data_IF_470872147809
#
_entry.id   IF_470872147809
#
_cell.length_a   1.000
_cell.length_b   1.000
_cell.length_c   1.000
_cell.angle_alpha   90.00
_cell.angle_beta   90.00
_cell.angle_gamma   90.00
#
_symmetry.space_group_name_H-M   'P 1'
#
loop_
_entity.id
_entity.type
_entity.pdbx_description
1 polymer ?
#
# COMPACT_ATOMS: atom_id res chain seq x y z
N UNK A 1 -0.38 -15.84 10.67
CA UNK A 1 -0.28 -14.29 10.64
C UNK A 1 -1.94 -14.23 11.16
N UNK A 2 -2.18 -13.21 12.18
CA UNK A 2 -3.50 -13.26 11.92
C UNK A 2 -4.29 -12.36 11.11
N UNK A 3 -5.67 -12.16 11.28
CA UNK A 3 -6.95 -11.31 10.46
C UNK A 3 -6.54 -10.54 10.75
N UNK A 4 -6.05 -9.91 12.26
CA UNK A 4 -6.19 -8.19 12.63
C UNK A 4 -4.52 -7.86 12.06
N UNK A 5 -3.78 -8.70 12.27
CA UNK A 5 -2.78 -8.37 11.14
C UNK A 5 -2.17 -7.71 9.81
N UNK A 6 -2.81 -8.76 9.36
CA UNK A 6 -3.13 -9.03 8.16
C UNK A 6 -3.82 -7.79 7.75
N UNK A 7 -5.08 -7.41 8.29
CA UNK A 7 -6.33 -5.97 8.20
C UNK A 7 -5.30 -5.05 8.32
N UNK A 8 -4.22 -5.29 9.59
CA UNK A 8 -3.59 -3.40 9.47
C UNK A 8 -2.50 -3.23 8.46
N UNK A 9 -1.90 -4.26 8.45
CA UNK A 9 -1.23 -4.30 7.02
C UNK A 9 -1.67 -3.63 5.68
N UNK A 10 -2.85 -4.11 5.44
CA UNK A 10 -3.83 -4.33 4.06
C UNK A 10 -4.21 -2.67 4.19
N UNK A 11 -4.61 -2.04 5.60
CA UNK A 11 -5.21 -0.79 5.62
C UNK A 11 -3.83 0.12 5.33
N UNK A 12 -2.26 -0.16 5.87
CA UNK A 12 -1.47 0.59 6.02
C UNK A 12 -0.81 0.81 4.63
N UNK A 13 -0.58 -0.48 3.71
CA UNK A 13 -0.31 -0.36 2.36
C UNK A 13 -1.27 0.34 0.92
N UNK A 14 -2.66 0.28 2.06
CA UNK A 14 -3.73 1.08 0.95
C UNK A 14 -3.71 2.76 1.02
N UNK A 15 -2.97 3.15 1.79
CA UNK A 15 -2.95 4.54 2.30
C UNK A 15 -2.36 5.26 1.10
N UNK A 16 -1.47 4.98 0.36
CA UNK A 16 -0.56 5.36 -0.86
C UNK A 16 -1.60 5.81 -1.81
N UNK A 17 -2.28 4.36 -2.43
CA UNK A 17 -3.78 4.49 -3.07
C UNK A 17 -4.41 5.29 -2.85
N UNK A 18 -5.25 5.20 -1.60
CA UNK A 18 -5.94 6.11 -1.05
C UNK A 18 -5.55 7.66 -0.95
N UNK A 19 -4.48 8.13 -0.73
CA UNK A 19 -4.20 9.57 -1.44
C UNK A 19 -4.39 9.83 -2.10
N UNK A 20 -3.59 9.27 -3.33
CA UNK A 20 -3.35 9.35 -4.65
C UNK A 20 -5.25 9.50 -5.26
N UNK A 21 -6.01 8.57 -5.31
CA UNK A 21 -7.53 8.44 -5.32
C UNK A 21 -8.09 9.81 -4.70
N UNK A 22 -7.97 9.93 -3.50
CA UNK A 22 -8.21 11.72 -3.40
C UNK A 22 -7.70 12.86 -4.09
N UNK A 23 -6.56 12.88 -4.65
CA UNK A 23 -5.71 13.74 -5.85
C UNK A 23 -6.61 13.64 -6.93
N UNK A 24 -6.83 12.49 -7.29
CA UNK A 24 -8.27 12.14 -8.20
C UNK A 24 -9.42 12.47 -8.72
N UNK A 25 -9.88 12.26 -7.23
CA UNK A 25 -11.14 12.46 -7.09
C UNK A 25 -11.03 14.57 -6.72
N UNK A 26 -10.36 14.98 -6.43
CA UNK A 26 -10.07 16.33 -6.47
C UNK A 26 -9.92 16.70 -7.77
N UNK A 27 -9.47 16.18 -8.69
CA UNK A 27 -9.21 16.60 -9.79
C UNK A 27 -10.63 16.53 -11.22
N UNK A 28 -11.48 15.83 -10.21
CA UNK A 28 -12.77 15.58 -10.99
C UNK A 28 -13.94 16.59 -10.52
N UNK A 29 -14.20 17.20 -11.40
CA UNK A 29 -15.33 18.18 -11.18
C UNK A 29 -16.58 18.03 -10.37
N UNK A 30 -17.06 16.36 -11.14
CA UNK A 30 -18.74 15.26 -10.08
C UNK A 30 -17.88 13.95 -10.32
N UNK A 31 -18.46 13.77 -8.88
CA UNK A 31 -18.10 12.71 -8.31
C UNK A 31 -19.04 11.57 -9.34
N UNK A 32 -18.09 10.32 -10.06
CA UNK A 32 -18.84 9.80 -11.41
C UNK A 32 -18.23 8.00 -10.56
N UNK A 33 -19.46 7.14 -10.01
CA UNK A 33 -19.23 6.20 -9.75
C UNK A 33 -18.38 5.18 -10.80
N UNK A 34 -18.87 5.27 -11.98
CA UNK A 34 -17.65 4.89 -13.09
C UNK A 34 -16.14 4.78 -12.85
N UNK A 35 -15.82 5.99 -12.70
CA UNK A 35 -14.59 6.34 -11.96
C UNK A 35 -13.85 6.22 -10.85
N UNK A 36 -14.99 6.09 -10.18
CA UNK A 36 -14.58 5.19 -8.71
C UNK A 36 -14.19 3.67 -8.87
N UNK A 37 -15.21 3.27 -8.93
CA UNK A 37 -14.66 1.71 -9.86
C UNK A 37 -13.06 1.53 -10.68
N UNK A 38 -13.05 2.45 -11.42
CA UNK A 38 -11.96 2.47 -12.58
C UNK A 38 -10.51 2.74 -11.73
N UNK A 39 -10.79 3.71 -10.73
CA UNK A 39 -9.43 3.94 -9.93
C UNK A 39 -8.93 3.18 -9.04
N UNK A 40 -10.42 2.24 -8.58
CA UNK A 40 -10.17 0.99 -7.64
C UNK A 40 -10.11 0.22 -8.19
N UNK A 41 -10.01 -0.52 -9.48
CA UNK A 41 -9.74 -1.66 -10.15
C UNK A 41 -8.12 -1.51 -10.71
N UNK A 42 -7.84 -0.30 -10.84
CA UNK A 42 -6.47 0.04 -10.96
C UNK A 42 -5.39 -0.36 -9.69
N UNK A 43 -5.89 0.43 -8.87
CA UNK A 43 -5.01 0.51 -7.44
C UNK A 43 -5.14 -0.90 -6.71
N UNK A 44 -6.76 -1.16 -6.39
CA UNK A 44 -6.82 -2.97 -5.92
C UNK A 44 -6.11 -3.50 -6.79
N UNK A 45 -6.14 -3.96 -7.87
CA UNK A 45 -5.50 -4.76 -8.87
C UNK A 45 -4.12 -4.92 -8.77
N UNK A 46 -3.49 -3.26 -8.81
CA UNK A 46 -1.93 -3.67 -8.58
C UNK A 46 -1.31 -3.72 -7.14
N UNK A 47 -1.91 -3.77 -6.25
CA UNK A 47 -1.87 -3.59 -4.90
C UNK A 47 -1.74 -4.87 -4.63
N UNK A 48 -2.84 -5.62 -5.61
CA UNK A 48 -2.96 -7.68 -4.74
C UNK A 48 -1.75 -8.18 -5.61
N UNK A 49 -1.12 -7.72 -6.69
CA UNK A 49 -0.37 -8.29 -8.09
C UNK A 49 0.73 -8.10 -7.51
N UNK A 50 1.73 -7.14 -6.82
CA UNK A 50 2.93 -7.03 -6.80
C UNK A 50 3.37 -7.18 -5.51
N UNK A 51 2.77 -7.85 -4.24
CA UNK A 51 2.77 -8.37 -3.59
C UNK A 51 2.97 -10.14 -4.10
N UNK A 52 2.22 -10.43 -4.76
CA UNK A 52 2.12 -11.59 -5.67
C UNK A 52 3.90 -11.91 -5.75
N UNK A 53 4.57 -10.64 -6.99
CA UNK A 53 5.19 -10.77 -7.92
C UNK A 53 6.57 -10.44 -6.54
N UNK A 54 6.22 -9.70 -5.78
CA UNK A 54 7.32 -9.83 -4.23
C UNK A 54 7.46 -11.45 -3.83
N UNK A 55 6.26 -12.14 -3.59
CA UNK A 55 6.69 -13.19 -3.04
C UNK A 55 7.39 -14.28 -3.75
N UNK A 56 7.18 -13.73 -4.96
CA UNK A 56 7.67 -15.04 -5.99
C UNK A 56 9.17 -14.62 -6.08
N UNK A 57 9.49 -13.25 -6.18
CA UNK A 57 10.70 -12.91 -5.51
C UNK A 57 11.51 -13.79 -4.58
N UNK A 58 10.92 -13.53 -3.09
CA UNK A 58 11.28 -13.61 -2.17
C UNK A 58 11.63 -15.33 -1.81
N UNK A 59 10.49 -16.18 -2.22
CA UNK A 59 10.78 -17.56 -2.42
C UNK A 59 12.44 -17.81 -2.89
N UNK A 60 12.48 -17.01 -3.92
CA UNK A 60 13.98 -17.67 -4.52
C UNK A 60 15.21 -17.50 -3.78
N UNK A 61 14.78 -16.10 -2.60
CA UNK A 61 15.99 -15.73 -2.25
C UNK A 61 16.17 -16.40 -0.38
N UNK A 62 14.84 -16.71 -0.20
CA UNK A 62 14.69 -17.56 0.96
C UNK A 62 15.77 -18.28 1.33
N UNK A 63 16.06 -19.21 0.60
CA UNK A 63 17.15 -20.76 0.38
C UNK A 63 18.09 -20.04 0.93
N UNK A 64 18.88 -18.89 1.26
CA UNK A 64 19.80 -18.72 1.30
C UNK A 64 19.92 -17.59 2.86
N UNK A 65 18.56 -17.08 3.17
CA UNK A 65 18.66 -16.12 4.00
C UNK A 65 17.62 -16.53 5.27
N UNK A 66 17.73 -18.06 5.56
CA UNK A 66 16.85 -17.83 6.79
C UNK A 66 16.90 -17.89 8.01
N UNK A 67 17.89 -17.48 8.07
CA UNK A 67 18.66 -16.78 9.69
C UNK A 67 17.94 -15.64 9.60
N UNK A 68 17.52 -14.61 8.58
CA UNK A 68 17.46 -13.29 9.06
C UNK A 68 16.48 -12.76 8.29
N UNK A 69 15.22 -13.74 8.76
CA UNK A 69 13.90 -13.01 7.61
C UNK A 69 13.12 -12.12 8.87
N UNK A 70 12.96 -12.17 9.63
CA UNK A 70 12.74 -10.81 10.64
C UNK A 70 13.01 -9.89 10.61
N UNK A 71 14.96 -9.22 10.53
CA UNK A 71 15.34 -8.62 10.39
C UNK A 71 15.20 -7.59 9.05
N UNK A 72 15.13 -8.52 8.13
CA UNK A 72 14.78 -7.99 6.80
C UNK A 72 13.49 -7.63 6.28
N UNK A 73 12.79 -8.22 7.48
CA UNK A 73 10.97 -7.85 7.08
C UNK A 73 10.83 -6.35 8.05
N UNK A 74 11.56 -6.48 8.88
CA UNK A 74 11.92 -5.36 10.18
C UNK A 74 12.32 -4.00 9.06
N UNK A 75 13.40 -4.45 8.38
CA UNK A 75 14.04 -3.11 7.68
C UNK A 75 13.37 -2.90 6.78
N UNK A 76 12.74 -3.61 6.02
CA UNK A 76 12.10 -3.17 4.57
C UNK A 76 10.64 -2.35 5.39
N UNK A 77 9.78 -2.98 6.11
CA UNK A 77 8.56 -2.25 6.68
C UNK A 77 9.33 -0.88 6.78
N UNK A 78 10.26 -0.70 7.59
CA UNK A 78 10.88 0.08 8.47
C UNK A 78 11.63 1.26 7.50
N UNK A 79 11.94 0.87 6.08
CA UNK A 79 11.94 1.96 4.86
C UNK A 79 11.04 2.52 4.39
N UNK A 80 9.62 1.71 4.29
CA UNK A 80 8.63 1.77 3.69
C UNK A 80 7.91 2.90 3.96
N UNK A 81 7.81 2.51 5.31
CA UNK A 81 7.24 3.34 6.59
C UNK A 81 7.85 4.86 6.57
N UNK A 82 9.14 4.56 6.81
CA UNK A 82 10.09 6.48 6.85
C UNK A 82 9.61 6.73 5.55
N UNK A 83 9.86 6.18 4.39
CA UNK A 83 9.70 7.12 2.88
C UNK A 83 8.22 7.68 3.21
N UNK A 84 6.86 6.97 2.96
CA UNK A 84 5.68 7.43 3.51
C UNK A 84 5.70 9.12 4.09
N UNK A 85 6.22 8.96 5.33
CA UNK A 85 6.28 9.61 6.19
C UNK A 85 6.78 10.79 6.07
N UNK A 86 8.44 10.87 5.11
CA UNK A 86 9.21 11.80 4.28
C UNK A 86 8.31 12.41 3.73
N UNK A 87 7.47 11.71 2.82
CA UNK A 87 6.91 12.18 1.11
C UNK A 87 5.53 13.36 1.61
N UNK A 88 4.95 12.74 3.10
CA UNK A 88 3.98 13.36 3.70
C UNK A 88 4.26 14.57 3.83
N UNK A 89 5.43 15.02 4.62
CA UNK A 89 5.92 16.26 5.48
C UNK A 89 7.00 16.87 4.38
N UNK A 90 7.47 16.07 2.84
CA UNK A 90 7.80 16.79 1.77
C UNK A 90 7.06 18.01 1.26
N UNK A 91 5.97 18.07 1.23
CA UNK A 91 4.85 18.72 0.87
C UNK A 91 5.12 18.69 -1.21
N UNK A 92 5.46 17.74 -1.18
CA UNK A 92 5.81 17.99 -2.93
C UNK A 92 3.59 17.89 -3.19
N UNK A 93 3.88 18.54 -3.79
CA UNK A 93 2.60 18.40 -4.42
C UNK A 93 2.74 17.94 -6.28
N UNK A 94 2.27 17.10 -5.54
CA UNK A 94 2.00 16.12 -6.96
C UNK A 94 1.02 16.62 -7.53
N UNK A 95 1.09 17.03 -8.94
CA UNK A 95 -0.26 17.82 -9.76
C UNK A 95 -1.33 16.85 -9.91
N UNK A 96 -1.93 17.22 -8.90
CA UNK A 96 -3.34 16.48 -9.40
C UNK A 96 -4.32 16.46 -10.56
N UNK A 97 -3.95 15.53 -11.31
CA UNK A 97 -4.43 15.48 -12.61
C UNK A 97 -5.28 14.82 -13.02
N UNK A 98 -6.72 15.27 -13.69
CA UNK A 98 -7.92 14.95 -13.86
C UNK A 98 -8.12 13.68 -14.55
N UNK A 99 -6.41 13.49 -15.57
CA UNK A 99 -7.05 12.70 -16.58
C UNK A 99 -6.76 11.27 -15.98
N UNK A 100 -7.70 9.99 -16.12
CA UNK A 100 -7.96 9.05 -16.40
C UNK A 100 -7.23 7.87 -17.34
N UNK A 101 -6.27 8.74 -18.61
CA UNK A 101 -6.09 7.96 -19.00
C UNK A 101 -4.90 6.53 -19.25
N UNK A 102 -5.45 5.55 -19.00
CA UNK A 102 -4.73 4.06 -19.04
C UNK A 102 -3.16 4.37 -19.08
N UNK A 103 -2.20 4.96 -19.20
CA UNK A 103 -0.92 5.25 -19.39
C UNK A 103 -0.77 6.09 -17.63
N UNK A 104 -1.37 6.94 -17.47
CA UNK A 104 -1.25 7.43 -16.35
C UNK A 104 -1.58 6.62 -14.82
N UNK A 105 -3.19 6.12 -15.44
CA UNK A 105 -3.54 5.31 -14.40
C UNK A 105 -2.35 4.37 -13.92
N UNK A 106 -1.92 3.66 -14.79
CA UNK A 106 -0.72 2.52 -14.77
C UNK A 106 0.25 2.95 -13.98
N UNK A 107 1.36 4.33 -14.47
CA UNK A 107 2.16 4.59 -13.63
C UNK A 107 1.69 4.40 -12.64
N UNK A 108 0.67 5.58 -11.91
CA UNK A 108 0.35 5.69 -10.47
C UNK A 108 0.12 4.04 -9.80
N UNK A 109 -0.76 3.63 -10.27
CA UNK A 109 -0.91 2.10 -9.60
C UNK A 109 0.57 1.49 -9.71
N UNK A 110 1.25 1.34 -10.16
CA UNK A 110 2.82 0.92 -10.25
C UNK A 110 3.27 1.40 -9.32
N UNK A 111 3.56 2.83 -9.43
CA UNK A 111 4.23 4.00 -7.86
C UNK A 111 3.72 3.46 -6.72
N UNK A 112 2.40 3.36 -6.68
CA UNK A 112 1.70 3.37 -5.56
C UNK A 112 2.19 1.98 -5.12
N UNK A 113 2.36 0.69 -5.56
CA UNK A 113 2.31 -0.56 -5.18
C UNK A 113 3.85 -1.50 -4.87
N UNK A 114 4.35 -0.55 -4.95
CA UNK A 114 6.23 -0.49 -4.92
C UNK A 114 6.61 -1.24 -3.27
N UNK A 115 5.78 -0.71 -2.57
CA UNK A 115 5.72 -0.81 -1.46
C UNK A 115 4.97 -2.15 -0.95
N UNK A 116 3.76 -2.53 -1.71
CA UNK A 116 3.28 -4.04 -1.70
C UNK A 116 4.48 -4.93 -2.18
N UNK A 117 5.18 -5.06 -3.01
CA UNK A 117 6.02 -5.75 -3.62
C UNK A 117 7.00 -6.25 -2.44
N UNK A 118 7.38 -4.89 -1.29
CA UNK A 118 8.83 -5.29 -1.16
C UNK A 118 7.87 -6.45 0.47
N UNK A 119 6.73 -5.87 0.68
CA UNK A 119 6.20 -6.56 1.73
C UNK A 119 5.46 -8.08 1.20
N UNK A 120 5.29 -8.43 -0.27
CA UNK A 120 5.23 -9.37 -0.60
C UNK A 120 6.33 -10.39 -0.79
N UNK A 121 7.99 -9.98 -0.71
CA UNK A 121 8.81 -10.24 -0.16
C UNK A 121 8.99 -10.63 1.31
N UNK A 122 8.32 -9.72 2.25
CA UNK A 122 8.45 -10.42 3.41
C UNK A 122 7.27 -11.45 3.62
N UNK A 123 6.38 -11.70 2.74
CA UNK A 123 5.35 -12.44 3.38
C UNK A 123 6.02 -13.87 2.88
N UNK A 124 7.23 -13.87 1.96
CA UNK A 124 7.60 -14.99 1.42
C UNK A 124 8.24 -15.15 2.67
N UNK A 125 9.06 -14.82 3.48
CA UNK A 125 10.17 -15.25 4.33
C UNK A 125 9.48 -15.40 5.73
N UNK A 126 8.38 -14.76 5.91
CA UNK A 126 7.21 -15.17 6.77
C UNK A 126 6.56 -16.17 6.37
N UNK A 127 7.14 -16.92 5.56
CA UNK A 127 5.90 -17.81 5.32
C UNK A 127 4.50 -18.50 5.06
N UNK A 128 3.86 -16.81 4.82
CA UNK A 128 2.29 -16.31 4.93
C UNK A 128 1.66 -16.47 3.06
N UNK A 129 0.70 -17.27 3.79
CA UNK A 129 -0.49 -18.09 2.54
C UNK A 129 -0.71 -16.57 1.99
N UNK A 130 -0.19 -16.32 0.44
CA UNK A 130 -0.21 -15.27 -0.23
C UNK A 130 -1.85 -15.08 -0.51
N UNK A 131 -2.30 -16.07 -1.25
CA UNK A 131 -3.71 -16.04 -1.91
C UNK A 131 -4.86 -15.70 -1.16
N UNK A 132 -4.73 -15.75 -0.12
CA UNK A 132 -5.80 -14.68 1.13
C UNK A 132 -5.31 -13.56 1.56
N UNK A 133 -3.65 -13.29 1.03
CA UNK A 133 -3.10 -12.54 1.24
C UNK A 133 -3.72 -11.09 0.93
N UNK A 134 -2.87 -11.42 -0.92
CA UNK A 134 -3.22 -10.59 -1.48
C UNK A 134 -4.75 -10.33 -2.05
N UNK A 135 -5.85 -10.94 -1.74
CA UNK A 135 -6.56 -11.14 -1.67
C UNK A 135 -7.62 -9.82 -0.83
N UNK A 136 -7.19 -9.83 0.34
CA UNK A 136 -7.21 -8.68 1.33
C UNK A 136 -7.14 -7.69 1.32
N UNK A 137 -5.49 -7.87 0.69
CA UNK A 137 -5.24 -5.85 0.77
C UNK A 137 -5.89 -5.32 -0.64
N UNK A 138 -5.85 -6.35 -1.78
CA UNK A 138 -6.36 -5.78 -3.56
C UNK A 138 -7.85 -5.26 -3.26
N UNK A 139 -8.49 -5.82 -2.24
CA UNK A 139 -9.99 -5.35 -1.87
C UNK A 139 -10.25 -4.29 -0.81
N UNK A 140 -8.73 -4.58 -0.24
CA UNK A 140 -9.12 -3.38 0.94
C UNK A 140 -8.57 -1.81 0.33
N UNK A 141 -7.43 -2.05 -0.91
CA UNK A 141 -7.06 -1.06 -1.89
C UNK A 141 -8.42 -0.63 -2.60
N UNK A 142 -8.99 -1.30 -3.11
CA UNK A 142 -9.90 -1.27 -3.72
C UNK A 142 -11.34 -0.71 -2.95
N UNK A 143 -11.17 -0.88 -2.30
CA UNK A 143 -12.67 -0.17 -1.23
C UNK A 143 -12.34 1.25 -0.45
N UNK A 144 -10.90 1.45 -0.27
CA UNK A 144 -10.27 2.67 0.32
C UNK A 144 -10.41 3.95 -0.84
N UNK A 145 -9.76 3.29 -2.30
CA UNK A 145 -9.30 4.18 -3.35
C UNK A 145 -11.03 4.65 -3.78
N UNK A 146 -11.78 3.39 -3.82
CA UNK A 146 -13.42 4.55 -3.92
C UNK A 146 -13.72 5.46 -3.28
N UNK A 147 -13.53 5.04 -1.99
CA UNK A 147 -13.51 6.30 -0.83
C UNK A 147 -12.79 7.59 -0.85
N UNK A 148 -11.81 6.50 -1.50
CA UNK A 148 -10.87 8.34 -1.68
C UNK A 148 -11.08 9.19 -2.67
N UNK A 149 -11.60 8.91 -3.99
CA UNK A 149 -11.93 9.14 -4.76
C UNK A 149 -13.26 10.49 -4.48
N UNK A 150 -14.67 9.68 -3.67
CA UNK A 150 -14.94 10.66 -2.67
C UNK A 150 -14.80 11.34 -2.06
N UNK A 151 -14.14 11.36 -1.33
CA UNK A 151 -13.44 12.21 -0.28
C UNK A 151 -12.87 13.05 -1.10
N UNK A 152 -12.19 13.12 -2.16
CA UNK A 152 -11.26 13.97 -3.20
C UNK A 152 -12.26 14.80 -3.54
N UNK A 153 -13.74 14.20 -3.72
CA UNK A 153 -14.61 15.32 -4.59
C UNK A 153 -15.35 16.26 -3.89
N UNK A 154 -15.35 15.86 -2.61
CA UNK A 154 -15.79 16.43 -1.75
C UNK A 154 -15.03 17.50 -0.77
N UNK A 155 -14.08 17.00 -0.14
CA UNK A 155 -13.08 17.63 0.85
C UNK A 155 -11.28 18.31 0.14
N UNK A 156 -11.09 18.03 -0.96
CA UNK A 156 -10.06 18.16 -1.90
C UNK A 156 -8.84 17.51 -0.46
N UNK A 157 -7.89 18.35 -1.28
CA UNK A 157 -6.22 17.98 -1.19
C UNK A 157 -5.57 17.58 0.42
N UNK A 158 -6.49 18.09 0.65
CA UNK A 158 -6.28 18.51 2.95
C UNK A 158 -5.85 16.98 3.50
N UNK A 159 -6.21 15.99 2.90
CA UNK A 159 -6.47 14.73 3.67
C UNK A 159 -5.11 14.02 3.58
N UNK A 160 -4.66 13.84 2.44
CA UNK A 160 -3.30 13.47 1.66
C UNK A 160 -2.32 13.06 2.18
N UNK A 161 -1.22 14.49 2.98
CA UNK A 161 -0.66 13.86 4.25
C UNK A 161 -0.79 13.34 5.72
N UNK A 162 -2.15 13.65 5.71
CA UNK A 162 -2.72 12.70 6.77
C UNK A 162 -2.43 10.77 6.70
N UNK A 163 -3.10 11.02 5.21
CA UNK A 163 -2.94 9.50 5.42
C UNK A 163 -2.07 8.91 4.94
N UNK A 164 -0.99 9.64 4.13
CA UNK A 164 0.29 9.05 4.39
C UNK A 164 1.08 8.71 5.66
N UNK A 165 1.06 9.56 6.43
CA UNK A 165 1.42 9.80 7.90
C UNK A 165 1.56 8.58 8.77
N UNK A 166 -0.04 8.71 8.63
CA UNK A 166 -1.10 7.43 9.37
C UNK A 166 -0.34 5.70 8.53
N UNK A 167 -0.64 5.72 6.89
CA UNK A 167 0.30 4.40 6.62
C UNK A 167 1.27 4.29 7.32
N UNK A 168 2.37 5.07 7.20
CA UNK A 168 3.61 4.99 7.36
C UNK A 168 3.87 4.56 8.71
N UNK A 169 3.27 5.35 9.77
CA UNK A 169 3.20 5.03 10.94
C UNK A 169 2.81 3.42 11.73
N UNK A 170 1.85 3.07 10.43
CA UNK A 170 0.85 1.71 11.13
C UNK A 170 2.12 0.78 10.47
N UNK A 171 2.75 0.57 9.40
CA UNK A 171 4.15 -0.19 8.97
C UNK A 171 5.04 0.02 9.66
N UNK A 172 5.47 1.04 10.29
CA UNK A 172 6.91 0.91 11.23
C UNK A 172 6.61 0.05 12.71
N UNK A 173 5.20 0.74 13.43
CA UNK A 173 4.93 -0.40 14.22
C UNK A 173 4.42 -1.80 14.05
N UNK A 174 3.93 -2.03 12.83
CA UNK A 174 4.18 -3.48 12.45
C UNK A 174 5.44 -4.20 12.48
N UNK A 175 6.13 -3.48 11.83
CA UNK A 175 7.55 -4.42 11.75
C UNK A 175 8.22 -4.63 12.71
N UNK A 176 8.07 -3.29 13.90
CA UNK A 176 8.68 -3.52 14.98
C UNK A 176 8.17 -4.53 15.79
N UNK A 177 7.29 -4.86 15.53
CA UNK A 177 5.87 -5.93 16.33
C UNK A 177 6.43 -7.22 15.89
N UNK A 178 6.60 -7.62 14.50
CA UNK A 178 7.35 -8.97 13.85
C UNK A 178 8.79 -8.81 14.11
N UNK A 179 9.18 -7.92 14.45
CA UNK A 179 11.03 -8.00 15.60
C UNK A 179 10.62 -8.84 16.53
N UNK A 180 9.89 -8.19 17.60
CA UNK A 180 10.07 -8.52 18.67
C UNK A 180 9.22 -9.52 18.94
N UNK A 181 8.25 -9.93 17.72
CA UNK A 181 7.62 -11.46 18.26
C UNK A 181 8.64 -13.07 18.05
N UNK A 182 9.61 -12.29 17.26
CA UNK A 182 10.46 -13.17 17.02
C UNK A 182 11.94 -13.26 17.88
N UNK A 183 12.33 -12.18 19.08
CA UNK A 183 13.05 -11.95 19.91
C UNK A 183 12.65 -12.67 20.99
N UNK A 184 11.96 -12.71 21.46
CA UNK A 184 11.23 -12.83 22.18
C UNK A 184 10.45 -14.33 22.38
N UNK A 185 9.54 -14.10 21.57
CA UNK A 185 8.71 -15.66 21.60
C UNK A 185 9.49 -16.88 20.57
#
# INVERSE_FOLDING_TARGET
MSLIELFIIAVGLSMDAFAVSICKGLSMRTMSLKNAVIVGLYFGGFQGLMPLIGYFLGIHFQQAITSYDHWIAFILLGIIGISMIREALSGEEESCNASLAIGDMLVLAIATSIDALAVGVTFAFLQVEILPAISFIGCTTFLLSGIGVKVGTVFGCRYKAKAEIFGGTVLILMGCKILIEHLFF
#
